data_IF_680501068956
#
_entry.id   IF_680501068956
#
_cell.length_a   1.000
_cell.length_b   1.000
_cell.length_c   1.000
_cell.angle_alpha   90.00
_cell.angle_beta   90.00
_cell.angle_gamma   90.00
#
_symmetry.space_group_name_H-M   'P 1'
#
loop_
_entity.id
_entity.type
_entity.pdbx_description
1 polymer ?
#
# COMPACT_ATOMS: atom_id res chain seq x y z
N UNK A 1 -19.81 17.99 -54.10
CA UNK A 1 -19.87 17.52 -53.10
C UNK A 1 -20.58 16.75 -52.76
N UNK A 2 -20.48 15.15 -52.90
CA UNK A 2 -21.79 14.13 -52.52
C UNK A 2 -21.96 13.82 -51.16
N UNK A 3 -23.41 14.15 -50.45
CA UNK A 3 -23.81 13.58 -48.97
C UNK A 3 -22.87 12.41 -48.62
N UNK A 4 -22.98 11.59 -49.13
CA UNK A 4 -22.57 9.83 -48.99
C UNK A 4 -20.52 9.94 -48.53
N UNK A 5 -19.89 11.13 -48.90
CA UNK A 5 -18.72 11.58 -48.74
C UNK A 5 -18.91 11.86 -46.82
N UNK A 6 -19.47 12.85 -46.85
CA UNK A 6 -19.25 13.47 -45.76
C UNK A 6 -19.79 12.67 -44.43
N UNK A 7 -20.95 11.85 -44.48
CA UNK A 7 -21.54 10.98 -43.52
C UNK A 7 -20.00 9.83 -43.33
N UNK A 8 -19.34 9.39 -43.99
CA UNK A 8 -18.27 8.47 -44.49
C UNK A 8 -17.26 9.23 -43.18
N UNK A 9 -16.66 10.39 -43.75
CA UNK A 9 -16.16 11.01 -42.72
C UNK A 9 -16.58 11.31 -41.22
N UNK A 10 -17.70 11.63 -41.08
CA UNK A 10 -17.97 11.96 -39.56
C UNK A 10 -18.26 10.13 -39.17
N UNK A 11 -18.60 9.62 -39.35
CA UNK A 11 -18.79 7.91 -39.23
C UNK A 11 -17.38 7.53 -38.40
N UNK A 12 -16.27 7.97 -39.64
CA UNK A 12 -14.49 7.20 -39.17
C UNK A 12 -14.31 8.68 -37.89
N UNK A 13 -14.46 9.62 -37.77
CA UNK A 13 -14.04 10.78 -37.15
C UNK A 13 -14.34 9.90 -35.31
N UNK A 14 -15.82 9.82 -35.79
CA UNK A 14 -16.56 9.45 -34.27
C UNK A 14 -15.90 8.04 -33.90
N UNK A 15 -16.03 6.73 -34.58
CA UNK A 15 -15.11 5.50 -34.36
C UNK A 15 -13.50 5.62 -34.27
N UNK A 16 -13.03 7.01 -34.68
CA UNK A 16 -11.89 7.50 -33.97
C UNK A 16 -11.66 7.70 -32.20
N UNK A 17 -12.67 8.79 -32.08
CA UNK A 17 -12.89 9.25 -30.89
C UNK A 17 -13.11 8.62 -29.50
N UNK A 18 -13.98 7.21 -30.42
CA UNK A 18 -14.06 6.11 -29.32
C UNK A 18 -13.52 5.21 -29.63
N UNK A 19 -12.85 5.24 -30.14
CA UNK A 19 -11.63 3.90 -29.67
C UNK A 19 -10.65 4.54 -28.90
N UNK A 20 -10.40 5.80 -29.01
CA UNK A 20 -9.40 6.56 -27.96
C UNK A 20 -9.75 6.84 -26.66
N UNK A 21 -11.38 7.02 -26.58
CA UNK A 21 -12.00 7.38 -24.94
C UNK A 21 -11.92 5.87 -25.07
N UNK A 22 -12.40 4.70 -25.04
CA UNK A 22 -11.90 3.45 -24.76
C UNK A 22 -10.69 2.78 -24.05
N UNK A 23 -9.85 2.95 -24.91
CA UNK A 23 -8.22 2.82 -24.92
C UNK A 23 -8.01 3.88 -23.57
N UNK A 24 -8.56 4.89 -23.26
CA UNK A 24 -8.03 6.20 -21.97
C UNK A 24 -8.69 5.07 -20.87
N UNK A 25 -10.01 4.66 -21.38
CA UNK A 25 -10.67 3.98 -20.02
C UNK A 25 -9.93 2.92 -19.75
N UNK A 26 -9.52 1.92 -20.38
CA UNK A 26 -8.66 0.95 -20.48
C UNK A 26 -7.25 0.76 -19.59
N UNK A 27 -6.73 1.71 -20.16
CA UNK A 27 -5.25 2.52 -19.59
C UNK A 27 -5.36 2.98 -18.41
N UNK A 28 -6.07 3.25 -17.25
CA UNK A 28 -6.45 3.79 -16.47
C UNK A 28 -6.99 2.36 -15.08
N UNK A 29 -6.62 0.76 -15.71
CA UNK A 29 -7.25 0.16 -14.84
C UNK A 29 -5.83 -0.68 -14.16
N UNK A 30 -4.75 0.16 -14.49
CA UNK A 30 -3.60 -0.32 -13.69
C UNK A 30 -4.20 0.14 -12.16
N UNK A 31 -4.43 -0.84 -11.38
CA UNK A 31 -4.93 -1.24 -10.13
C UNK A 31 -4.27 -0.37 -9.37
N UNK A 32 -3.81 1.40 -8.92
CA UNK A 32 -2.85 1.75 -8.23
C UNK A 32 -4.09 2.46 -7.32
N UNK A 33 -4.79 1.89 -6.25
CA UNK A 33 -5.63 2.39 -5.77
C UNK A 33 -5.10 2.68 -4.30
N UNK A 34 -4.39 3.75 -3.73
CA UNK A 34 -3.83 3.75 -2.50
C UNK A 34 -4.81 3.66 -1.34
N UNK A 35 -5.71 4.38 -1.39
CA UNK A 35 -7.39 4.07 -0.76
C UNK A 35 -7.18 2.36 -0.51
N UNK A 36 -7.75 1.63 -1.52
CA UNK A 36 -7.81 0.15 -1.28
C UNK A 36 -6.91 -0.04 -0.98
N UNK A 37 -5.26 0.49 -0.88
CA UNK A 37 -4.70 -0.47 -0.35
C UNK A 37 -4.60 -0.25 1.23
N UNK A 38 -4.85 0.94 1.77
CA UNK A 38 -5.15 1.55 3.04
C UNK A 38 -5.80 0.74 4.29
N UNK A 39 -6.97 0.00 3.00
CA UNK A 39 -7.92 -0.62 3.78
C UNK A 39 -8.00 -1.61 4.00
N UNK A 40 -6.68 -2.52 3.71
CA UNK A 40 -6.02 -3.78 3.89
C UNK A 40 -4.94 -3.66 5.01
N UNK A 41 -4.27 -2.57 4.57
CA UNK A 41 -3.31 -2.59 5.59
C UNK A 41 -3.67 -2.43 7.25
N UNK A 42 -4.99 -1.21 7.52
CA UNK A 42 -5.51 -0.91 8.94
C UNK A 42 -6.02 -2.74 9.35
N UNK A 43 -6.35 -3.02 8.42
CA UNK A 43 -7.16 -4.43 8.92
C UNK A 43 -5.87 -5.38 9.35
N UNK A 44 -5.18 -5.17 8.45
CA UNK A 44 -4.18 -6.48 8.87
C UNK A 44 -3.06 -5.64 10.37
N UNK A 45 -3.16 -4.14 10.38
CA UNK A 45 -2.29 -3.58 11.58
C UNK A 45 -3.27 -4.02 12.79
N UNK A 46 -4.50 -3.60 12.64
CA UNK A 46 -6.00 -4.26 13.55
C UNK A 46 -5.47 -5.47 14.20
N UNK A 47 -5.13 -6.94 13.70
CA UNK A 47 -4.43 -8.11 13.81
C UNK A 47 -3.26 -7.84 14.76
N UNK A 48 -2.01 -7.19 14.06
CA UNK A 48 -1.38 -7.11 15.16
C UNK A 48 -1.27 -6.40 16.31
N UNK A 49 -2.37 -5.44 16.74
CA UNK A 49 -2.73 -4.35 17.69
C UNK A 49 -2.91 -5.50 18.61
N UNK A 50 -3.83 -6.72 18.86
CA UNK A 50 -4.14 -7.71 19.45
C UNK A 50 -3.50 -8.45 19.75
N UNK A 51 -1.76 -8.60 19.56
CA UNK A 51 -0.55 -8.57 19.77
C UNK A 51 -0.43 -8.07 21.39
N UNK A 52 -0.59 -6.72 21.38
CA UNK A 52 -0.55 -6.04 22.59
C UNK A 52 0.65 -4.85 22.19
N UNK A 53 1.42 -4.19 23.45
CA UNK A 53 2.56 -3.11 23.16
C UNK A 53 2.07 -1.82 23.32
N UNK A 54 2.54 -0.92 23.61
CA UNK A 54 2.53 0.39 24.42
C UNK A 54 2.66 1.12 23.20
N UNK A 55 1.32 1.51 22.71
CA UNK A 55 1.25 2.32 21.06
C UNK A 55 1.66 3.92 21.48
N UNK A 56 2.50 4.67 20.58
CA UNK A 56 2.81 6.37 21.09
C UNK A 56 1.79 6.64 19.43
N UNK A 57 1.74 6.22 18.46
CA UNK A 57 1.23 6.37 17.40
C UNK A 57 0.76 5.57 16.20
N UNK A 58 -0.14 5.95 15.52
CA UNK A 58 -0.64 5.53 14.50
C UNK A 58 -0.83 6.82 13.67
N UNK A 59 -0.72 6.29 12.32
CA UNK A 59 -0.68 7.33 10.86
C UNK A 59 -0.70 6.59 9.42
N UNK A 60 -2.16 6.59 9.56
CA UNK A 60 -2.57 6.30 8.16
C UNK A 60 -2.14 7.60 7.17
N UNK A 61 -1.93 7.19 5.82
CA UNK A 61 -2.22 8.64 5.18
C UNK A 61 -2.22 7.75 3.79
N UNK A 62 -3.36 8.26 2.62
CA UNK A 62 -3.91 7.65 1.42
C UNK A 62 -3.79 9.14 0.99
N UNK A 63 -3.18 8.88 -0.98
CA UNK A 63 -3.66 9.53 -1.44
C UNK A 63 -3.93 8.12 -2.95
N UNK A 64 -4.18 9.21 -4.08
CA UNK A 64 -4.49 8.30 -5.25
C UNK A 64 -3.77 7.03 -5.60
N UNK A 65 -2.07 7.40 -5.82
CA UNK A 65 -1.62 6.27 -6.52
C UNK A 65 -0.53 5.93 -4.84
N UNK A 66 -0.78 6.35 -3.76
CA UNK A 66 0.20 5.85 -3.30
C UNK A 66 -0.53 5.38 -1.16
N UNK A 67 -0.08 4.71 -0.34
CA UNK A 67 -0.36 4.58 0.97
C UNK A 67 0.99 3.93 1.75
N UNK A 68 0.50 5.03 2.87
CA UNK A 68 1.84 4.54 3.77
C UNK A 68 1.06 4.58 5.24
N UNK A 69 1.45 3.55 6.12
CA UNK A 69 0.88 3.66 7.39
C UNK A 69 2.18 3.43 8.36
N UNK A 70 1.97 4.42 9.12
CA UNK A 70 3.02 4.57 10.43
C UNK A 70 2.68 3.51 11.92
N UNK A 71 3.21 2.56 12.33
CA UNK A 71 2.64 1.78 13.63
C UNK A 71 3.73 2.29 14.68
N UNK A 72 3.72 3.22 15.89
CA UNK A 72 5.03 3.50 16.33
C UNK A 72 4.76 2.93 17.73
N UNK A 73 5.47 2.15 18.63
CA UNK A 73 5.53 1.67 19.68
C UNK A 73 6.66 2.01 20.42
N UNK A 74 6.30 2.24 21.71
CA UNK A 74 7.49 2.16 22.85
C UNK A 74 8.47 1.46 22.95
N UNK A 75 9.55 1.95 23.44
CA UNK A 75 10.46 0.99 23.84
C UNK A 75 9.98 -0.20 24.96
N UNK A 76 9.25 1.15 25.77
CA UNK A 76 8.82 0.22 27.31
C UNK A 76 7.51 -0.55 26.68
N UNK A 77 7.54 -1.73 26.77
CA UNK A 77 6.65 -2.91 25.75
C UNK A 77 6.55 -3.28 24.55
N UNK A 78 8.24 -3.21 23.99
CA UNK A 78 8.57 -3.72 23.11
C UNK A 78 9.76 -5.06 23.15
N UNK A 79 8.92 -6.25 23.22
CA UNK A 79 10.23 -7.28 23.76
C UNK A 79 10.31 -8.15 22.49
N UNK A 80 11.49 -8.87 22.60
CA UNK A 80 11.69 -10.06 21.15
C UNK A 80 10.56 -10.91 21.24
N UNK A 81 9.60 -11.31 21.87
CA UNK A 81 8.58 -11.93 22.10
C UNK A 81 7.38 -11.61 21.63
N UNK A 82 7.29 -10.50 21.59
CA UNK A 82 6.16 -9.52 21.14
C UNK A 82 6.34 -9.24 19.20
N UNK A 83 7.83 -9.21 19.44
CA UNK A 83 7.95 -8.95 17.84
C UNK A 83 7.45 -10.49 17.15
N UNK A 84 8.26 -11.23 17.57
CA UNK A 84 8.14 -12.89 16.77
C UNK A 84 6.47 -13.02 16.91
N UNK A 85 5.96 -12.38 17.88
CA UNK A 85 4.24 -12.60 18.04
C UNK A 85 3.75 -11.44 16.76
N UNK A 86 4.49 -10.71 16.57
CA UNK A 86 3.82 -9.78 15.29
C UNK A 86 4.56 -10.20 14.03
N UNK A 87 5.37 -10.76 13.95
CA UNK A 87 5.77 -11.40 12.67
C UNK A 87 5.27 -13.13 12.32
N UNK A 88 4.96 -13.94 13.31
CA UNK A 88 4.04 -14.85 13.53
C UNK A 88 2.70 -14.44 12.65
N UNK A 89 1.80 -13.29 12.82
CA UNK A 89 0.81 -12.73 12.68
C UNK A 89 1.02 -12.08 11.15
N UNK A 90 1.85 -11.44 11.10
CA UNK A 90 2.20 -11.09 9.19
C UNK A 90 2.21 -12.25 8.53
N UNK A 91 3.04 -13.07 9.05
CA UNK A 91 3.01 -14.48 8.22
C UNK A 91 1.64 -15.49 7.91
N UNK A 92 1.02 -15.31 8.94
CA UNK A 92 -0.78 -16.09 9.06
C UNK A 92 -1.35 -15.31 8.02
N UNK A 93 -1.13 -13.50 8.25
CA UNK A 93 -1.73 -12.81 6.81
C UNK A 93 -1.25 -12.50 6.04
N UNK A 94 -0.54 -13.73 5.70
CA UNK A 94 0.21 -13.71 3.86
C UNK A 94 1.00 -12.63 3.52
N UNK A 95 0.97 -12.82 4.40
CA UNK A 95 2.82 -11.09 4.28
C UNK A 95 3.58 -12.59 3.98
N UNK A 96 5.04 -12.27 2.92
CA UNK A 96 5.90 -12.78 2.29
C UNK A 96 7.14 -11.64 3.06
N UNK A 97 8.15 -12.64 4.11
CA UNK A 97 9.11 -12.53 4.51
C UNK A 97 10.10 -12.19 3.03
N UNK A 98 10.91 -11.30 3.08
CA UNK A 98 12.15 -10.90 2.72
C UNK A 98 13.05 -10.75 3.26
N UNK A 99 14.91 -10.51 2.54
CA UNK A 99 15.37 -10.27 3.13
C UNK A 99 15.72 -9.14 4.16
N UNK A 100 16.09 -8.88 5.10
CA UNK A 100 16.96 -7.81 6.02
C UNK A 100 15.38 -7.16 6.78
N UNK A 101 14.26 -8.22 6.92
CA UNK A 101 13.22 -7.67 7.73
C UNK A 101 11.93 -6.96 7.12
N UNK A 102 12.04 -7.23 5.88
CA UNK A 102 11.43 -6.75 4.39
C UNK A 102 10.29 -7.78 4.29
N UNK A 103 8.70 -7.17 4.70
CA UNK A 103 7.86 -8.04 4.37
C UNK A 103 7.19 -7.65 2.75
N UNK A 104 6.64 -8.47 2.07
CA UNK A 104 5.58 -8.20 1.36
C UNK A 104 4.53 -8.89 1.12
N UNK A 105 3.32 -8.10 0.11
CA UNK A 105 2.03 -8.47 0.56
C UNK A 105 1.39 -7.68 -0.43
N UNK A 106 1.00 -7.87 -1.90
CA UNK A 106 -0.26 -7.12 -2.85
C UNK A 106 0.73 -5.44 -3.15
N UNK A 107 1.79 -5.97 -3.45
CA UNK A 107 2.71 -4.55 -3.44
C UNK A 107 3.18 -3.49 -2.64
N UNK A 108 2.39 -4.20 -1.51
CA UNK A 108 2.83 -3.35 -0.33
C UNK A 108 4.09 -3.71 0.50
N UNK A 109 5.10 -3.20 0.85
CA UNK A 109 6.20 -3.17 1.27
C UNK A 109 5.99 -2.79 2.77
N UNK A 110 6.51 -4.05 4.15
CA UNK A 110 6.39 -3.54 5.69
C UNK A 110 7.87 -3.76 5.71
N UNK A 111 8.25 -2.99 6.93
CA UNK A 111 9.76 -2.97 7.31
C UNK A 111 9.27 -3.02 9.06
N UNK A 112 10.11 -3.59 9.74
CA UNK A 112 9.92 -3.42 10.82
C UNK A 112 11.42 -2.90 11.41
N UNK A 113 11.32 -1.78 12.37
CA UNK A 113 12.71 -0.64 12.24
C UNK A 113 12.70 -0.60 14.13
N UNK A 114 13.73 -1.40 14.54
CA UNK A 114 14.06 -1.51 15.96
C UNK A 114 15.20 -0.19 16.45
N UNK A 115 14.59 0.54 17.61
CA UNK A 115 15.12 1.66 17.84
C UNK A 115 15.89 2.94 17.19
N UNK A 116 15.20 2.96 16.16
CA UNK A 116 15.54 4.04 14.63
C UNK A 116 14.93 5.15 15.21
N UNK A 117 14.63 5.90 16.41
CA UNK A 117 13.57 7.17 16.65
C UNK A 117 13.65 6.80 18.12
N UNK A 118 13.08 8.30 18.24
CA UNK A 118 13.24 8.81 19.39
C UNK A 118 11.25 9.73 19.88
N UNK A 119 10.74 9.54 20.58
CA UNK A 119 9.28 10.55 20.35
C UNK A 119 9.42 10.72 22.30
N UNK A 120 9.74 11.69 22.51
CA UNK A 120 9.74 12.59 23.05
C UNK A 120 10.82 12.25 24.47
N UNK A 121 11.85 12.05 23.64
CA UNK A 121 12.69 11.53 24.97
C UNK A 121 12.73 10.10 25.11
N UNK A 122 11.74 9.27 24.56
CA UNK A 122 11.77 8.03 24.85
C UNK A 122 12.35 6.83 23.80
N UNK A 123 12.95 5.90 23.65
CA UNK A 123 12.81 5.13 22.68
C UNK A 123 12.04 4.79 21.87
N UNK A 124 11.78 4.50 20.63
CA UNK A 124 10.33 4.05 20.02
C UNK A 124 11.41 2.92 18.63
N UNK A 125 10.05 1.70 18.32
CA UNK A 125 10.13 0.85 17.62
C UNK A 125 9.30 1.13 16.50
N UNK A 126 9.58 1.08 15.05
CA UNK A 126 8.10 1.18 14.34
C UNK A 126 7.77 -0.19 13.27
N UNK A 127 6.07 -0.33 12.70
CA UNK A 127 6.11 -1.13 11.85
C UNK A 127 6.08 0.13 10.77
N UNK A 128 6.63 -0.18 9.80
CA UNK A 128 6.04 0.99 8.68
C UNK A 128 5.46 -0.07 7.45
N UNK A 129 4.72 0.36 6.94
CA UNK A 129 4.00 0.22 5.54
C UNK A 129 4.06 1.30 4.78
N UNK A 130 4.41 0.56 3.32
CA UNK A 130 4.49 1.87 2.19
C UNK A 130 3.54 0.53 1.20
N UNK A 131 3.09 1.65 0.13
CA UNK A 131 2.53 1.33 -1.37
C UNK A 131 2.79 2.77 -2.16
N UNK A 132 3.33 2.36 -3.15
CA UNK A 132 3.50 3.28 -4.10
C UNK A 132 4.24 2.37 -5.49
N UNK A 133 4.08 3.29 -6.67
CA UNK A 133 4.86 2.21 -8.24
C UNK A 133 5.98 1.56 -7.41
N UNK A 134 6.98 2.14 -6.34
CA UNK A 134 8.57 1.91 -6.06
C UNK A 134 7.70 0.61 -5.71
N UNK A 135 7.16 0.19 -4.43
CA UNK A 135 7.03 -0.70 -3.41
C UNK A 135 6.34 -2.08 -4.57
N UNK A 136 5.60 -1.41 -5.65
CA UNK A 136 5.10 -2.66 -6.73
C UNK A 136 6.43 -3.55 -6.89
N UNK A 137 7.30 -2.72 -7.48
CA UNK A 137 8.71 -3.23 -8.11
C UNK A 137 9.25 -3.97 -7.57
N UNK A 138 9.25 -4.17 -5.88
CA UNK A 138 9.76 -4.35 -4.83
C UNK A 138 9.29 -5.51 -4.80
N UNK A 139 7.87 -5.63 -4.77
CA UNK A 139 7.29 -7.22 -3.80
C UNK A 139 6.18 -7.88 -4.58
N UNK A 140 6.41 -7.07 -6.70
CA UNK A 140 5.71 -8.58 -7.23
C UNK A 140 7.02 -8.75 -8.38
#
# INVERSE_FOLDING_TARGET
MSIKIKEKIHLTFFAIIFIVFVFSFIKNRTDISGHEKMIFMENDVNEILENGGNIVSRKPRAQRDSATYFLTFKDEGWSSALLQKNINTLLLLGWEKRRNNIFCKKGVKLEIKEGQSMHQGQGTNTIDLFYSAKTIKECQ
#
